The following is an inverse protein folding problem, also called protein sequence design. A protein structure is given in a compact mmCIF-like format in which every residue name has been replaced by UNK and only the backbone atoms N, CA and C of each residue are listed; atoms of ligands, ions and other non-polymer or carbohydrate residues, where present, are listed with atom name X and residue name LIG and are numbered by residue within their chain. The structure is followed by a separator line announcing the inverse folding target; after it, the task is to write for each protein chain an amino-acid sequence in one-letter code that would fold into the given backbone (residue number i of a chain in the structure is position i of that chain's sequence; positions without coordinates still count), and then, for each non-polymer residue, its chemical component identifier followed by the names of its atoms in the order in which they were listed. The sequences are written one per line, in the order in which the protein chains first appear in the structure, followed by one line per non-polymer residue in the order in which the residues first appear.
data_IF_717532090456
#
_entry.id   IF_717532090456
#
_cell.length_a   1.000
_cell.length_b   1.000
_cell.length_c   1.000
_cell.angle_alpha   90.00
_cell.angle_beta   90.00
_cell.angle_gamma   90.00
#
_symmetry.space_group_name_H-M   'P 1'
#
loop_
_entity.id
_entity.type
_entity.pdbx_description
1 polymer ?
#
# COMPACT_ATOMS: atom_id res chain seq x y z
N UNK A 1 -7.52 2.44 -18.47
CA UNK A 1 -6.07 3.07 -18.96
C UNK A 1 -5.03 2.03 -19.13
N UNK A 2 -4.40 1.24 -19.66
CA UNK A 2 -3.66 0.04 -19.69
C UNK A 2 -2.35 0.48 -19.24
N UNK A 3 -1.26 -0.18 -18.68
CA UNK A 3 -0.27 -0.64 -17.66
C UNK A 3 0.46 0.54 -18.30
N UNK A 4 0.84 0.23 -19.47
CA UNK A 4 1.87 1.59 -19.91
C UNK A 4 1.58 2.86 -20.35
N UNK A 5 0.48 3.15 -20.69
CA UNK A 5 -0.16 4.49 -20.92
C UNK A 5 -0.04 4.94 -19.14
N UNK A 6 -0.55 3.90 -18.50
CA UNK A 6 -0.22 4.45 -17.00
C UNK A 6 1.29 4.62 -16.49
N UNK A 7 1.87 3.86 -17.11
CA UNK A 7 3.46 4.04 -16.79
C UNK A 7 4.03 5.44 -17.28
N UNK A 8 3.56 5.58 -18.74
CA UNK A 8 4.21 6.84 -19.53
C UNK A 8 3.46 8.17 -18.57
N UNK A 9 2.43 8.43 -17.96
CA UNK A 9 1.32 9.16 -17.88
C UNK A 9 2.24 9.51 -16.06
N UNK A 10 2.54 8.56 -15.27
CA UNK A 10 3.09 8.99 -13.95
C UNK A 10 4.62 9.12 -14.14
N UNK A 11 5.57 8.66 -15.06
CA UNK A 11 6.67 8.73 -15.50
C UNK A 11 6.93 10.37 -15.84
N UNK A 12 6.27 11.11 -16.91
CA UNK A 12 5.85 12.71 -17.10
C UNK A 12 5.46 13.32 -16.56
N UNK A 13 4.33 12.90 -15.35
CA UNK A 13 3.86 13.89 -14.23
C UNK A 13 4.60 14.23 -12.77
N UNK A 14 5.60 12.95 -12.01
CA UNK A 14 6.04 12.36 -11.17
C UNK A 14 7.48 12.94 -11.13
N UNK A 15 7.97 12.50 -12.23
CA UNK A 15 9.26 12.51 -12.93
C UNK A 15 9.71 10.43 -13.18
N UNK A 16 10.79 10.62 -14.41
CA UNK A 16 11.41 9.21 -14.58
C UNK A 16 11.73 9.07 -13.39
N UNK A 17 12.32 9.54 -11.81
CA UNK A 17 13.26 9.06 -10.79
C UNK A 17 12.04 8.65 -9.73
N UNK A 18 10.64 9.19 -10.18
CA UNK A 18 9.61 8.53 -8.88
C UNK A 18 9.02 6.98 -9.31
N UNK A 19 9.75 6.12 -8.02
CA UNK A 19 10.02 4.80 -8.59
C UNK A 19 8.00 4.61 -8.81
N UNK A 20 8.30 3.31 -9.43
CA UNK A 20 6.73 2.95 -9.82
C UNK A 20 5.74 1.80 -9.00
N UNK A 21 5.01 1.85 -8.45
CA UNK A 21 4.26 1.49 -7.33
C UNK A 21 4.37 -0.13 -8.09
N UNK A 22 4.12 -0.91 -6.51
CA UNK A 22 4.07 -2.08 -6.69
C UNK A 22 2.00 -2.34 -6.74
N UNK A 23 1.60 -3.03 -7.34
CA UNK A 23 0.31 -3.64 -7.05
C UNK A 23 0.62 -5.22 -6.25
N UNK A 24 -0.62 -5.09 -5.59
CA UNK A 24 -0.96 -6.75 -5.13
C UNK A 24 -2.38 -7.09 -5.23
N UNK A 25 -2.14 -8.54 -4.98
CA UNK A 25 -3.48 -9.47 -5.36
C UNK A 25 -3.61 -10.47 -4.76
N UNK A 26 -5.00 -11.06 -4.57
CA UNK A 26 -4.64 -12.63 -4.51
C UNK A 26 -5.62 -13.68 -5.73
N UNK A 27 -4.86 -14.55 -5.52
CA UNK A 27 -5.08 -15.99 -6.64
C UNK A 27 -4.86 -17.49 -5.82
N UNK A 28 -5.75 -18.41 -6.80
CA UNK A 28 -5.01 -19.90 -6.12
C UNK A 28 -4.01 -20.46 -6.62
N UNK A 29 -3.68 -19.47 -7.95
CA UNK A 29 -2.61 -19.83 -8.80
C UNK A 29 -0.83 -18.69 -8.29
N UNK A 30 0.08 -20.02 -8.05
CA UNK A 30 1.34 -19.17 -7.68
C UNK A 30 1.81 -18.50 -8.69
N UNK A 31 2.47 -16.92 -9.21
CA UNK A 31 2.82 -15.90 -10.11
C UNK A 31 3.89 -15.50 -9.25
N UNK A 32 4.55 -15.71 -10.06
CA UNK A 32 6.41 -15.30 -9.75
C UNK A 32 6.82 -16.31 -8.44
N UNK A 33 8.03 -15.86 -7.86
CA UNK A 33 8.73 -16.56 -6.89
C UNK A 33 7.76 -17.00 -5.55
N UNK A 34 7.50 -17.85 -5.33
CA UNK A 34 7.23 -18.21 -3.61
C UNK A 34 8.14 -17.88 -2.54
N UNK A 35 8.06 -16.56 -2.01
CA UNK A 35 8.95 -16.12 -0.90
C UNK A 35 8.25 -16.51 0.45
N UNK A 36 9.23 -17.20 1.25
CA UNK A 36 9.39 -17.09 2.57
C UNK A 36 10.11 -15.99 3.07
N UNK A 37 9.55 -15.32 4.30
CA UNK A 37 9.98 -14.40 5.01
C UNK A 37 10.32 -14.77 6.59
N UNK A 38 11.41 -14.32 6.96
CA UNK A 38 11.81 -14.99 9.05
C UNK A 38 11.45 -12.92 9.12
N UNK A 39 10.46 -13.16 9.78
CA UNK A 39 9.85 -11.98 10.52
C UNK A 39 8.82 -11.48 9.31
N UNK A 40 9.13 -9.96 9.44
CA UNK A 40 7.76 -9.20 9.06
C UNK A 40 7.98 -9.10 7.29
N UNK A 41 7.12 -9.48 7.09
CA UNK A 41 6.54 -9.19 5.17
C UNK A 41 7.14 -8.30 4.25
N UNK A 42 7.71 -7.22 4.90
CA UNK A 42 8.38 -5.87 4.28
C UNK A 42 9.85 -6.22 4.28
N UNK A 43 10.34 -7.50 4.45
CA UNK A 43 11.45 -7.60 4.29
C UNK A 43 11.78 -8.10 2.58
N UNK A 44 10.73 -8.51 2.35
CA UNK A 44 10.34 -8.76 0.78
C UNK A 44 10.69 -7.68 0.28
N UNK A 45 10.70 -6.31 0.21
CA UNK A 45 10.01 -4.98 -0.38
C UNK A 45 11.39 -4.72 -1.47
N UNK A 46 12.55 -4.87 -0.46
CA UNK A 46 13.64 -4.40 -2.18
C UNK A 46 13.63 -5.70 -2.73
N UNK A 47 13.22 -6.97 -2.92
CA UNK A 47 13.04 -7.34 -4.24
C UNK A 47 12.14 -6.91 -5.22
N UNK A 48 10.88 -6.75 -4.45
CA UNK A 48 9.79 -6.17 -4.95
C UNK A 48 9.98 -4.94 -5.81
N UNK A 49 10.54 -3.71 -5.28
CA UNK A 49 11.34 -2.95 -5.70
C UNK A 49 12.04 -3.10 -7.02
N UNK A 50 12.94 -4.08 -6.96
CA UNK A 50 13.72 -4.40 -7.77
C UNK A 50 13.42 -5.08 -8.80
N UNK A 51 11.88 -5.15 -9.05
CA UNK A 51 11.17 -5.74 -10.13
C UNK A 51 11.20 -7.44 -10.13
N UNK A 52 11.65 -8.26 -9.18
CA UNK A 52 11.12 -9.36 -8.64
C UNK A 52 9.20 -9.60 -8.26
N UNK A 53 8.31 -10.33 -9.12
CA UNK A 53 7.48 -10.99 -8.55
C UNK A 53 7.47 -11.67 -7.54
N UNK A 54 6.81 -11.83 -6.51
CA UNK A 54 6.96 -12.28 -5.14
C UNK A 54 5.28 -12.60 -5.05
N UNK A 55 5.32 -14.23 -4.60
CA UNK A 55 3.83 -14.87 -4.22
C UNK A 55 4.15 -14.73 -2.56
N UNK A 56 3.23 -14.67 -1.66
CA UNK A 56 3.21 -15.24 -0.13
C UNK A 56 2.23 -16.28 -0.14
N UNK A 57 2.20 -16.96 0.98
CA UNK A 57 1.11 -17.61 1.90
C UNK A 57 1.02 -17.66 3.17
N UNK A 58 0.08 -18.17 3.71
CA UNK A 58 -0.20 -18.24 5.22
C UNK A 58 1.36 -18.84 5.79
N UNK A 59 1.91 -19.65 5.03
CA UNK A 59 2.83 -20.96 5.63
C UNK A 59 4.06 -19.75 5.33
N UNK A 60 4.47 -19.41 4.46
CA UNK A 60 5.35 -18.58 3.86
C UNK A 60 5.44 -17.50 4.67
N UNK A 61 4.59 -16.49 5.00
CA UNK A 61 5.09 -15.21 5.54
C UNK A 61 5.47 -15.78 7.21
N UNK A 62 6.54 -15.42 7.97
CA UNK A 62 6.90 -15.55 8.81
C UNK A 62 6.22 -15.16 10.31
N UNK A 63 5.87 -13.55 9.84
CA UNK A 63 5.07 -12.21 11.22
C UNK A 63 4.00 -13.10 11.40
N UNK A 64 3.48 -13.22 12.18
CA UNK A 64 1.56 -13.52 12.87
C UNK A 64 0.85 -12.13 12.68
N UNK A 65 1.37 -10.82 13.09
CA UNK A 65 0.77 -10.16 11.90
C UNK A 65 0.76 -9.56 10.77
N UNK A 66 1.81 -10.29 9.71
CA UNK A 66 1.82 -10.09 8.59
C UNK A 66 0.25 -11.25 8.16
N UNK A 67 0.30 -12.68 8.62
CA UNK A 67 -0.30 -13.33 8.44
C UNK A 67 -1.58 -12.63 8.85
N UNK A 68 -2.49 -12.44 9.94
CA UNK A 68 -3.49 -12.07 10.24
C UNK A 68 -3.67 -10.27 9.17
N UNK A 69 -3.18 -9.56 9.18
CA UNK A 69 -3.56 -8.74 8.44
C UNK A 69 -3.68 -8.92 6.75
N UNK A 70 -2.82 -9.80 5.99
CA UNK A 70 -2.97 -10.34 5.12
C UNK A 70 -4.43 -11.68 5.02
N UNK A 71 -5.20 -11.32 6.37
CA UNK A 71 -6.43 -12.69 5.84
C UNK A 71 -6.17 -13.82 6.17
N UNK A 72 -4.58 -14.11 6.03
CA UNK A 72 -4.37 -15.86 6.06
C UNK A 72 -4.67 -16.70 7.71
N UNK A 73 -4.72 -16.02 8.52
CA UNK A 73 -4.62 -16.43 9.88
C UNK A 73 -5.68 -15.79 10.96
N UNK A 74 -6.40 -15.85 12.19
CA UNK A 74 -7.07 -15.56 13.05
C UNK A 74 -6.08 -14.74 13.56
N UNK A 75 -6.15 -13.65 13.99
CA UNK A 75 -5.39 -12.71 15.06
C UNK A 75 -4.98 -13.86 16.03
N UNK A 76 -3.76 -13.96 16.30
CA UNK A 76 -2.61 -14.24 17.41
C UNK A 76 -2.91 -13.86 19.25
N UNK A 77 -3.44 -14.28 20.08
CA UNK A 77 -4.02 -14.41 21.19
C UNK A 77 -3.17 -13.31 21.97
N UNK A 78 -2.15 -13.75 22.30
CA UNK A 78 -0.77 -12.27 22.62
C UNK A 78 -0.99 -11.10 21.74
N UNK A 79 -1.47 -10.94 20.56
CA UNK A 79 -1.25 -9.88 19.81
C UNK A 79 -1.60 -8.45 21.17
N UNK A 80 -2.97 -8.49 21.59
CA UNK A 80 -3.01 -7.05 22.53
C UNK A 80 -2.47 -7.12 23.43
N UNK A 81 -1.97 -8.23 24.32
CA UNK A 81 -1.05 -7.75 24.92
C UNK A 81 0.53 -7.13 24.63
N UNK A 82 0.89 -7.83 23.34
CA UNK A 82 2.17 -7.63 22.84
C UNK A 82 2.22 -6.25 22.27
N UNK A 83 0.94 -5.72 21.53
CA UNK A 83 1.22 -4.52 21.05
C UNK A 83 1.17 -3.45 22.09
N UNK A 84 0.29 -3.43 23.03
CA UNK A 84 -0.03 -2.67 24.27
C UNK A 84 1.05 -2.72 24.94
N UNK A 85 1.18 -3.77 25.94
CA UNK A 85 2.27 -3.67 27.10
C UNK A 85 3.95 -4.03 26.40
N UNK A 86 4.33 -4.38 25.36
CA UNK A 86 5.43 -4.44 24.97
C UNK A 86 5.92 -3.58 23.81
N UNK A 87 5.12 -3.38 23.18
CA UNK A 87 5.55 -2.26 21.62
C UNK A 87 4.89 -0.88 21.96
N UNK A 88 3.85 -0.74 22.71
CA UNK A 88 3.58 0.93 23.77
C UNK A 88 2.62 1.52 22.47
N UNK A 89 2.39 0.52 21.19
CA UNK A 89 1.65 1.41 20.21
C UNK A 89 0.05 1.85 21.04
N UNK A 90 -0.81 0.88 22.17
CA UNK A 90 -1.82 1.28 22.38
C UNK A 90 -1.63 1.17 23.85
N UNK A 91 -2.42 2.01 24.48
CA UNK A 91 -2.27 2.07 26.18
C UNK A 91 -3.06 1.00 26.97
N UNK A 92 -3.82 0.09 26.24
CA UNK A 92 -4.05 -1.16 26.95
C UNK A 92 -4.25 -1.97 25.48
N UNK A 93 -4.60 -3.47 26.18
CA UNK A 93 -5.10 -4.56 25.18
C UNK A 93 -6.44 -4.11 24.56
N UNK A 94 -7.38 -3.50 25.20
CA UNK A 94 -9.03 -3.49 24.68
C UNK A 94 -8.61 -2.18 23.62
N UNK A 95 -8.02 -1.50 23.88
CA UNK A 95 -8.12 -0.36 22.31
C UNK A 95 -7.49 -1.07 21.65
N UNK A 96 -6.35 -2.20 21.58
CA UNK A 96 -5.75 -2.67 20.45
C UNK A 96 -6.74 -3.40 19.58
N UNK A 97 -7.60 -4.42 20.37
CA UNK A 97 -8.98 -4.98 20.54
C UNK A 97 -10.07 -4.29 19.33
N UNK A 98 -10.55 -3.33 19.80
CA UNK A 98 -11.24 -1.89 19.66
C UNK A 98 -10.41 -1.67 18.21
N UNK A 99 -9.54 -1.30 17.90
CA UNK A 99 -9.35 -0.78 16.92
C UNK A 99 -8.55 -2.07 15.62
N UNK A 100 -8.87 -3.25 16.13
CA UNK A 100 -8.70 -4.53 15.24
C UNK A 100 -10.27 -4.74 14.70
N UNK A 101 -11.34 -4.77 15.45
CA UNK A 101 -12.14 -4.74 14.89
C UNK A 101 -12.91 -4.07 14.43
N UNK A 102 -12.59 -2.61 14.51
CA UNK A 102 -12.82 -0.89 13.43
C UNK A 102 -12.02 -1.52 12.24
N UNK A 103 -10.79 -2.39 11.72
CA UNK A 103 -10.14 -2.19 10.84
C UNK A 103 -10.91 -3.59 9.96
N UNK A 104 -11.72 -4.54 10.52
CA UNK A 104 -12.04 -5.71 9.67
C UNK A 104 -11.54 -6.36 9.27
N UNK A 105 -10.72 -7.18 9.16
CA UNK A 105 -9.87 -7.95 8.58
C UNK A 105 -10.52 -9.04 7.90
N UNK A 106 -10.60 -9.04 6.49
CA UNK A 106 -11.24 -9.87 6.04
C UNK A 106 -10.63 -11.50 5.42
N UNK A 107 -11.18 -12.28 5.89
CA UNK A 107 -10.24 -13.49 5.14
C UNK A 107 -9.94 -13.57 4.22
N UNK A 108 -8.89 -14.22 3.86
CA UNK A 108 -8.43 -14.32 2.42
C UNK A 108 -9.04 -15.83 2.14
N UNK A 109 -10.02 -15.69 0.58
CA UNK A 109 -10.87 -16.79 0.25
C UNK A 109 -9.53 -17.24 -0.52
N UNK A 110 -8.34 -16.81 -0.21
CA UNK A 110 -6.98 -17.52 -2.06
C UNK A 110 -5.91 -17.93 -1.42
N UNK A 111 -4.96 -18.71 -2.05
CA UNK A 111 -4.12 -19.51 -1.32
C UNK A 111 -3.11 -18.55 -0.84
N UNK A 112 -2.89 -17.44 -1.82
CA UNK A 112 -1.39 -16.48 -2.64
C UNK A 112 -2.06 -15.42 -2.52
N UNK A 113 -1.05 -14.19 -1.92
CA UNK A 113 -1.42 -12.96 -2.09
C UNK A 113 0.03 -12.99 -2.66
N UNK A 114 -0.02 -11.73 -3.55
CA UNK A 114 0.95 -11.43 -5.03
C UNK A 114 1.64 -10.16 -4.63
N UNK A 115 2.40 -9.46 -5.22
CA UNK A 115 3.10 -8.23 -4.95
C UNK A 115 4.71 -8.11 -6.38
N UNK A 116 4.18 -6.95 -7.31
CA UNK A 116 4.93 -7.29 -8.15
C UNK A 116 4.85 -5.69 -9.10
N UNK A 117 5.63 -4.93 -9.07
CA UNK A 117 6.23 -3.47 -9.58
C UNK A 117 4.88 -3.41 -10.83
N UNK A 118 4.71 -2.68 -11.20
CA UNK A 118 3.58 -2.71 -11.98
C UNK A 118 3.80 -2.85 -13.79
N UNK A 119 5.06 -2.50 -13.80
CA UNK A 119 5.85 -3.17 -15.18
C UNK A 119 6.55 -4.10 -15.61
N UNK A 120 5.92 -4.88 -14.13
CA UNK A 120 5.86 -6.51 -14.25
C UNK A 120 4.16 -7.26 -14.96
N UNK A 121 3.17 -6.05 -14.98
CA UNK A 121 2.16 -6.75 -15.42
C UNK A 121 1.40 -6.68 -16.46
N UNK A 122 0.36 -7.45 -16.75
CA UNK A 122 -0.10 -7.26 -18.29
C UNK A 122 -1.36 -6.45 -18.11
N UNK A 123 -1.79 -6.33 -16.61
CA UNK A 123 -3.52 -6.23 -16.33
C UNK A 123 -3.37 -5.37 -14.61
N UNK A 124 -4.40 -4.86 -14.61
CA UNK A 124 -4.91 -4.04 -13.50
C UNK A 124 -5.70 -5.21 -12.82
N UNK A 125 -6.46 -6.06 -13.94
CA UNK A 125 -8.12 -6.68 -13.57
C UNK A 125 -8.08 -7.35 -12.25
N UNK A 126 -7.05 -7.75 -11.60
CA UNK A 126 -7.35 -8.47 -10.21
C UNK A 126 -6.61 -8.06 -9.26
N UNK A 127 -6.11 -6.75 -9.81
CA UNK A 127 -5.29 -5.83 -8.85
C UNK A 127 -6.62 -5.20 -7.07
N UNK A 128 -5.73 -5.78 -6.16
CA UNK A 128 -6.13 -5.25 -4.95
C UNK A 128 -6.12 -3.71 -5.04
N UNK A 129 -5.02 -3.31 -5.08
CA UNK A 129 -4.64 -1.63 -4.90
C UNK A 129 -3.59 -1.59 -5.43
N UNK A 130 -2.68 -0.41 -5.67
CA UNK A 130 -1.44 0.03 -5.90
C UNK A 130 -1.00 0.69 -4.52
N UNK A 131 0.71 0.29 -4.03
CA UNK A 131 1.00 0.71 -3.56
C UNK A 131 2.46 1.46 -3.40
N UNK A 132 2.29 2.63 -3.45
CA UNK A 132 3.32 4.03 -3.21
C UNK A 132 4.35 4.13 -3.13
N UNK A 133 5.34 4.10 -2.69
CA UNK A 133 6.54 4.65 -1.82
C UNK A 133 6.60 6.01 -2.76
N UNK A 134 6.61 6.79 -1.14
CA UNK A 134 6.92 8.23 -1.94
C UNK A 134 7.40 9.40 -0.62
N UNK A 135 8.83 9.98 -0.96
CA UNK A 135 9.28 10.91 -0.65
C UNK A 135 8.13 12.22 -0.59
N UNK A 136 8.55 12.98 0.40
CA UNK A 136 7.10 14.22 0.50
C UNK A 136 7.13 14.72 -0.34
N UNK A 137 7.42 15.29 -1.47
CA UNK A 137 6.78 15.84 -2.69
C UNK A 137 6.17 14.93 -3.38
N UNK A 138 6.95 13.15 -3.86
CA UNK A 138 6.08 12.64 -4.34
C UNK A 138 4.01 12.75 -4.06
N UNK A 139 4.18 12.27 -2.26
CA UNK A 139 3.36 12.50 -1.43
C UNK A 139 2.60 13.61 -1.60
N UNK A 140 3.04 14.78 -1.87
CA UNK A 140 2.26 16.02 -1.98
C UNK A 140 1.38 16.26 -3.48
N UNK A 141 1.72 15.09 -4.55
CA UNK A 141 0.86 15.02 -5.64
C UNK A 141 0.60 14.18 -5.29
N UNK A 142 0.49 13.10 -4.93
CA UNK A 142 -0.39 11.94 -4.73
C UNK A 142 -1.30 12.08 -4.19
N UNK A 143 -1.56 13.13 -2.88
CA UNK A 143 -2.41 13.57 -2.40
C UNK A 143 -3.31 14.98 -2.63
N UNK A 144 -3.04 15.76 -3.73
CA UNK A 144 -3.39 17.11 -4.95
C UNK A 144 -4.19 15.48 -5.69
N UNK A 145 -3.81 14.72 -6.31
CA UNK A 145 -4.29 13.88 -6.87
C UNK A 145 -5.54 13.20 -6.44
N UNK A 146 -5.55 12.90 -5.42
CA UNK A 146 -6.94 11.76 -4.13
C UNK A 146 -7.48 12.97 -4.40
N UNK A 147 -7.91 14.18 -4.03
CA UNK A 147 -8.45 15.14 -3.46
C UNK A 147 -8.94 15.81 -4.96
N UNK A 148 -8.59 15.78 -5.92
CA UNK A 148 -9.47 16.45 -7.15
C UNK A 148 -10.81 16.55 -7.36
N UNK A 149 -11.06 15.61 -7.47
CA UNK A 149 -12.49 14.85 -7.39
C UNK A 149 -13.64 14.49 -6.42
N UNK A 150 -12.83 15.27 -4.83
CA UNK A 150 -12.97 14.48 -3.81
C UNK A 150 -13.05 15.24 -2.90
N UNK A 151 -14.10 16.04 -2.07
CA UNK A 151 -14.12 16.90 -1.40
C UNK A 151 -14.23 16.01 0.42
N UNK A 152 -14.22 15.17 0.24
CA UNK A 152 -14.48 14.39 1.47
C UNK A 152 -13.34 14.37 2.22
N UNK A 153 -13.30 15.14 3.71
CA UNK A 153 -12.09 15.29 4.42
C UNK A 153 -11.57 13.67 4.78
N UNK A 154 -11.92 12.53 4.28
CA UNK A 154 -11.73 11.11 5.05
C UNK A 154 -10.80 10.32 2.99
N UNK A 155 -11.27 11.43 2.17
CA UNK A 155 -10.58 11.05 0.53
C UNK A 155 -9.16 9.79 1.19
N UNK A 156 -8.06 10.56 2.08
CA UNK A 156 -7.19 9.84 2.21
C UNK A 156 -7.10 9.80 3.87
N UNK A 157 -7.25 8.48 4.46
CA UNK A 157 -7.23 8.19 5.99
C UNK A 157 -5.58 7.64 5.60
N UNK A 158 -5.25 8.24 7.07
CA UNK A 158 -4.20 7.86 8.35
C UNK A 158 -4.36 7.12 9.13
N UNK A 159 -4.59 5.12 9.17
CA UNK A 159 -5.38 4.54 10.67
C UNK A 159 -3.60 4.23 11.02
N UNK A 160 -3.33 4.77 12.06
CA UNK A 160 -2.36 4.34 12.83
C UNK A 160 -2.87 2.87 13.06
N UNK A 161 -1.47 1.66 12.65
CA UNK A 161 -1.96 0.03 12.72
C UNK A 161 -0.09 -0.37 12.00
N UNK A 162 -0.03 -1.61 12.32
CA UNK A 162 0.85 -1.98 11.86
C UNK A 162 0.68 -2.25 9.84
N UNK A 163 2.26 -1.80 9.54
CA UNK A 163 2.64 -1.44 8.31
C UNK A 163 1.75 -2.09 7.40
N UNK A 164 1.32 -3.73 7.51
CA UNK A 164 0.55 -4.40 6.83
C UNK A 164 -1.15 -4.22 6.91
N UNK A 165 -1.42 -3.15 8.01
CA UNK A 165 -2.74 -3.18 7.76
C UNK A 165 -2.73 -1.67 7.18
N UNK A 166 -1.97 -0.60 7.62
CA UNK A 166 -2.20 0.32 6.48
C UNK A 166 -1.67 0.18 4.90
N UNK A 167 -1.49 -0.80 5.03
CA UNK A 167 -0.72 -0.67 3.04
C UNK A 167 -1.46 -1.71 3.03
N UNK A 168 -1.97 -2.92 3.41
CA UNK A 168 -2.74 -3.79 2.59
C UNK A 168 -3.89 -4.07 2.89
N UNK A 169 -4.58 -4.09 4.40
CA UNK A 169 -5.45 -4.36 4.69
C UNK A 169 -6.97 -3.62 4.89
N UNK A 170 -6.55 -2.27 4.66
CA UNK A 170 -7.41 -0.98 4.71
C UNK A 170 -7.77 -1.07 3.23
N UNK A 171 -6.56 -1.13 2.27
CA UNK A 171 -6.98 -1.02 0.95
C UNK A 171 -7.46 -1.99 0.08
N UNK A 172 -7.35 -3.34 0.80
CA UNK A 172 -8.08 -4.46 0.67
C UNK A 172 -9.71 -4.46 0.44
N UNK A 173 -10.14 -4.14 1.67
CA UNK A 173 -11.02 -3.74 2.57
C UNK A 173 -12.12 -2.51 1.64
N UNK A 174 -11.21 -1.09 1.42
CA UNK A 174 -12.01 -0.63 0.59
C UNK A 174 -12.22 -0.92 -0.83
N UNK A 175 -11.56 -1.27 -1.22
CA UNK A 175 -11.47 -1.77 -2.86
C UNK A 175 -12.77 -2.79 -3.24
N UNK A 176 -13.12 -3.79 -2.20
CA UNK A 176 -13.76 -4.96 -2.10
C UNK A 176 -15.40 -4.41 -1.52
N UNK A 177 -15.60 -2.96 -0.75
CA UNK A 177 -16.75 -2.27 -0.72
C UNK A 177 -17.12 -1.32 -2.06
N UNK A 178 -15.96 -0.72 -2.59
CA UNK A 178 -16.23 0.02 -3.94
C UNK A 178 -15.90 1.40 -3.23
N UNK A 179 -14.98 1.58 -2.33
CA UNK A 179 -14.93 2.45 -1.73
C UNK A 179 -14.02 3.42 -1.94
N UNK A 180 -13.53 4.53 -1.92
CA UNK A 180 -12.54 5.74 -2.74
C UNK A 180 -11.53 6.50 -1.87
N UNK A 181 -11.72 5.78 -0.70
CA UNK A 181 -10.26 6.34 0.23
C UNK A 181 -9.05 5.93 0.03
N UNK A 182 -7.94 6.45 -0.34
CA UNK A 182 -6.77 6.07 0.29
C UNK A 182 -5.95 6.25 1.21
N UNK A 183 -5.32 5.50 1.48
CA UNK A 183 -4.17 5.22 2.49
C UNK A 183 -2.76 5.26 2.80
N UNK A 184 -2.67 6.25 3.64
CA UNK A 184 -1.18 6.94 3.99
C UNK A 184 -0.69 5.88 4.84
N UNK A 185 0.82 5.20 4.76
CA UNK A 185 0.98 4.32 5.89
C UNK A 185 2.30 4.58 6.26
N UNK A 186 3.04 3.47 6.35
CA UNK A 186 4.37 3.30 7.41
C UNK A 186 4.76 4.06 8.22
N UNK A 187 3.81 4.57 9.07
CA UNK A 187 4.24 5.00 10.43
C UNK A 187 4.71 4.16 11.53
N UNK A 188 4.05 2.83 11.44
CA UNK A 188 4.73 1.95 12.56
C UNK A 188 6.16 1.77 12.40
N UNK A 189 7.00 1.93 13.41
CA UNK A 189 8.23 1.71 13.97
C UNK A 189 8.74 0.03 13.16
N UNK A 190 8.00 -0.89 13.55
CA UNK A 190 8.34 -1.87 12.96
C UNK A 190 8.27 -2.43 11.63
N UNK A 191 7.75 -1.37 10.60
CA UNK A 191 7.53 -1.44 9.10
C UNK A 191 8.80 -0.41 8.99
N UNK A 192 9.32 0.85 9.17
CA UNK A 192 10.22 1.87 9.03
C UNK A 192 11.36 1.14 8.75
N UNK A 193 12.31 0.18 9.40
CA UNK A 193 13.04 -0.28 8.78
C UNK A 193 13.23 -0.60 7.10
N UNK A 194 12.88 -0.84 6.84
CA UNK A 194 12.44 -2.03 5.46
C UNK A 194 12.41 -0.67 4.18
N UNK A 195 12.29 0.85 4.80
CA UNK A 195 12.21 1.92 4.13
C UNK A 195 13.11 3.18 4.00
N UNK A 196 13.07 3.69 3.13
CA UNK A 196 14.35 5.26 3.61
C UNK A 196 13.57 5.94 4.53
N UNK A 197 14.47 7.02 5.37
CA UNK A 197 14.03 7.42 6.39
C UNK A 197 12.54 8.66 5.88
N UNK A 198 12.60 8.92 4.69
CA UNK A 198 11.88 10.11 4.12
C UNK A 198 10.88 9.83 2.86
N UNK A 199 10.55 7.89 3.67
CA UNK A 199 9.65 8.06 2.62
C UNK A 199 8.83 7.32 3.43
N UNK A 200 7.52 7.25 2.87
CA UNK A 200 6.27 6.84 3.40
C UNK A 200 5.42 5.59 2.21
N UNK A 201 4.16 5.47 2.65
CA UNK A 201 3.57 4.10 1.81
C UNK A 201 2.33 5.20 1.69
N UNK A 202 1.61 5.20 0.45
CA UNK A 202 0.52 5.60 -0.48
C UNK A 202 0.05 5.03 -1.17
N UNK A 203 -1.79 4.20 -0.63
CA UNK A 203 -1.93 2.80 -0.85
C UNK A 203 -3.45 3.27 -1.76
N UNK A 204 -3.45 3.42 -2.76
CA UNK A 204 -4.63 3.67 -3.49
C UNK A 204 -5.22 2.11 -3.82
N UNK A 205 -6.81 2.08 -3.07
CA UNK A 205 -7.39 0.73 -3.67
C UNK A 205 -7.78 0.66 -5.69
N UNK A 206 -7.84 -0.48 -5.81
CA UNK A 206 -8.44 -0.54 -7.48
C UNK A 206 -9.56 -0.06 -7.59
N UNK A 207 -10.65 0.01 -7.09
CA UNK A 207 -11.85 0.74 -7.41
C UNK A 207 -11.40 2.20 -7.09
N UNK A 208 -10.67 3.02 -6.31
CA UNK A 208 -10.23 4.46 -6.35
C UNK A 208 -8.91 4.41 -7.63
N UNK A 209 -8.39 3.85 -7.64
CA UNK A 209 -7.29 3.85 -8.94
C UNK A 209 -7.90 4.20 -10.16
N UNK A 210 -9.04 3.61 -10.29
CA UNK A 210 -9.35 3.67 -11.71
C UNK A 210 -10.01 4.65 -12.16
N UNK A 211 -10.57 5.76 -11.29
CA UNK A 211 -11.22 7.00 -11.38
C UNK A 211 -9.75 7.67 -11.46
N UNK A 212 -9.25 8.04 -10.60
CA UNK A 212 -8.02 8.66 -10.26
C UNK A 212 -7.33 8.93 -11.69
N UNK A 213 -7.59 7.38 -12.13
CA UNK A 213 -5.99 7.77 -13.34
C UNK A 213 -6.68 8.43 -14.79
N UNK A 214 -7.57 8.46 -15.05
CA UNK A 214 -8.00 9.31 -15.94
C UNK A 214 -7.99 10.91 -15.66
N UNK A 215 -7.90 10.86 -14.45
CA UNK A 215 -7.60 12.56 -14.08
C UNK A 215 -6.36 13.47 -14.07
N UNK A 216 -5.23 12.09 -13.98
CA UNK A 216 -4.09 12.95 -14.33
C UNK A 216 -3.28 13.80 -14.93
N UNK A 217 -4.00 13.94 -15.95
CA UNK A 217 -3.80 14.96 -16.89
C UNK A 217 -4.80 16.26 -16.90
N UNK A 218 -5.57 16.53 -16.18
CA UNK A 218 -6.62 17.08 -16.39
C UNK A 218 -6.20 18.23 -14.62
N UNK A 219 -5.28 17.07 -13.70
CA UNK A 219 -5.94 17.94 -12.56
C UNK A 219 -4.79 19.02 -12.17
N UNK A 220 -4.08 19.27 -11.15
CA UNK A 220 -3.12 20.26 -10.73
C UNK A 220 -1.72 19.65 -10.58
N UNK A 221 -1.74 18.38 -11.27
CA UNK A 221 -0.12 17.61 -11.89
C UNK A 221 -0.10 17.68 -12.88
N UNK A 222 -0.89 18.82 -13.54
CA UNK A 222 -0.34 19.49 -15.32
C UNK A 222 -0.28 21.21 -14.69
N UNK A 223 0.30 21.10 -14.11
CA UNK A 223 0.31 22.85 -13.93
C UNK A 223 1.88 23.65 -13.76
N UNK A 224 1.50 24.68 -13.66
CA UNK A 224 3.34 25.32 -13.54
C UNK A 224 3.19 25.06 -12.22
N UNK A 225 2.90 25.64 -10.91
CA UNK A 225 2.64 25.32 -9.75
C UNK A 225 3.63 23.62 -9.76
N UNK A 226 2.99 22.77 -9.63
CA UNK A 226 3.39 21.13 -9.65
C UNK A 226 4.79 20.95 -10.55
N UNK A 227 5.03 21.32 -11.69
CA UNK A 227 6.69 21.66 -12.53
C UNK A 227 7.72 22.01 -11.63
N UNK A 228 7.31 23.26 -10.93
CA UNK A 228 8.26 23.28 -9.58
C UNK A 228 8.44 22.45 -8.37
N UNK A 229 7.80 21.58 -8.13
CA UNK A 229 7.88 20.19 -7.33
C UNK A 229 8.40 19.65 -8.25
N UNK A 230 8.28 18.71 -9.42
CA UNK A 230 8.73 18.11 -10.38
C UNK A 230 10.28 18.08 -10.26
N UNK A 231 10.59 19.48 -10.48
CA UNK A 231 12.20 19.72 -10.82
C UNK A 231 12.60 19.47 -10.05
N UNK A 232 12.25 19.85 -8.50
CA UNK A 232 12.96 19.31 -7.05
C UNK A 232 13.10 17.69 -7.09
N UNK A 233 12.31 17.36 -7.25
CA UNK A 233 11.86 15.80 -7.55
C UNK A 233 13.37 15.29 -8.52
N UNK A 234 12.96 15.36 -9.79
CA UNK A 234 14.46 15.83 -11.03
C UNK A 234 15.89 16.05 -10.15
N UNK A 235 16.17 16.70 -9.38
CA UNK A 235 17.42 16.86 -8.66
C UNK A 235 17.69 15.93 -7.35
N UNK A 236 16.79 15.42 -6.71
CA UNK A 236 16.83 15.00 -5.86
C UNK A 236 17.16 13.31 -6.18
#
# INVERSE_FOLDING_TARGET
MDIQTFIDNYQETFSGKAELPIAFWYSDTLSGELRKTQGCLFKALSAIRNGEMISMSGESIGCGGGKFYTGFTPMPEHVPNFVSLKERYKQTPEMVLEGIKKIDVQRATKQYIHFARIDRLTSFEDAEGLLFLATPDILSGLVTWAFFDNNSPEAISTPFGSGCSATITQAVNENRRGGHRAFLGFFDPSARPYVESNVLSFTIPMSRFKEMCEMMRICSLDTHAWGKIKARIDEG
#
